data_IF_403642267061
#
_entry.id   IF_403642267061
#
_cell.length_a   1.000
_cell.length_b   1.000
_cell.length_c   1.000
_cell.angle_alpha   90.00
_cell.angle_beta   90.00
_cell.angle_gamma   90.00
#
_symmetry.space_group_name_H-M   'P 1'
#
loop_
_entity.id
_entity.type
_entity.pdbx_description
1 polymer ?
#
# COMPACT_ATOMS: atom_id res chain seq x y z
N UNK A 1 6.04 15.48 6.69
CA UNK A 1 5.48 14.06 6.08
C UNK A 1 6.89 13.26 6.60
N UNK A 2 6.34 12.39 7.36
CA UNK A 2 6.77 11.41 7.86
C UNK A 2 6.95 9.67 6.37
N UNK A 3 7.90 9.10 6.03
CA UNK A 3 8.19 7.96 5.67
C UNK A 3 8.61 6.82 6.40
N UNK A 4 8.14 5.96 6.15
CA UNK A 4 8.34 4.60 6.54
C UNK A 4 7.96 3.41 5.65
N UNK A 5 9.73 2.99 5.79
CA UNK A 5 9.59 2.04 4.60
C UNK A 5 9.82 0.57 5.68
N UNK A 6 9.19 -0.63 5.04
CA UNK A 6 9.02 -2.25 5.00
C UNK A 6 9.16 -2.84 4.30
N UNK A 7 10.78 -2.83 4.21
CA UNK A 7 11.72 -3.57 3.12
C UNK A 7 12.14 -5.36 3.98
N UNK A 8 12.43 -5.92 3.18
CA UNK A 8 13.14 -7.55 3.87
C UNK A 8 12.87 -8.25 1.88
N UNK A 9 14.15 -8.79 1.90
CA UNK A 9 14.34 -9.79 0.79
C UNK A 9 13.73 -11.14 0.92
N UNK A 10 13.58 -11.75 1.56
CA UNK A 10 12.81 -12.51 2.24
C UNK A 10 11.09 -12.70 1.95
N UNK A 11 10.56 -13.34 0.98
CA UNK A 11 8.69 -13.26 0.99
C UNK A 11 8.28 -13.89 2.72
N UNK A 12 7.02 -13.14 2.44
CA UNK A 12 6.56 -14.29 3.53
C UNK A 12 6.85 -13.92 4.89
N UNK A 13 7.80 -12.98 5.32
CA UNK A 13 8.14 -12.67 6.34
C UNK A 13 7.22 -11.35 7.25
N UNK A 14 5.78 -10.95 6.54
CA UNK A 14 4.94 -10.13 6.76
C UNK A 14 5.10 -9.04 6.66
N UNK A 15 5.47 -8.28 5.76
CA UNK A 15 5.63 -6.68 5.30
C UNK A 15 4.44 -6.39 5.07
N UNK A 16 3.37 -7.22 3.90
CA UNK A 16 2.93 -6.18 3.72
C UNK A 16 1.40 -6.25 5.33
N UNK A 17 1.78 -7.15 5.65
CA UNK A 17 0.75 -7.54 7.17
C UNK A 17 1.25 -6.42 7.67
N UNK A 18 2.84 -6.07 7.98
CA UNK A 18 2.66 -4.97 8.70
C UNK A 18 2.68 -3.63 8.26
N UNK A 19 2.51 -3.30 7.35
CA UNK A 19 2.40 -2.09 6.42
C UNK A 19 1.09 -2.03 6.53
N UNK A 20 0.16 -2.83 6.67
CA UNK A 20 -1.25 -2.45 6.26
C UNK A 20 -1.76 -1.88 7.95
N UNK A 21 -0.93 -3.28 8.93
CA UNK A 21 -1.96 -2.68 10.41
C UNK A 21 -1.32 -1.29 10.59
N UNK A 22 0.06 -0.79 10.40
CA UNK A 22 0.38 -0.16 10.53
C UNK A 22 -0.21 1.21 10.21
N UNK A 23 -0.86 1.47 9.34
CA UNK A 23 -1.20 2.47 8.58
C UNK A 23 -2.68 2.22 8.72
N UNK A 24 -3.50 1.86 8.97
CA UNK A 24 -4.56 1.27 10.11
C UNK A 24 -4.40 2.02 11.44
N UNK A 25 -3.57 1.56 11.85
CA UNK A 25 -3.10 2.18 13.55
C UNK A 25 -2.95 4.10 13.39
N UNK A 26 -2.57 4.26 12.60
CA UNK A 26 -1.55 5.49 12.46
C UNK A 26 -3.14 6.21 11.73
N UNK A 27 -4.21 6.04 10.71
CA UNK A 27 -5.49 6.35 10.62
C UNK A 27 -6.36 6.77 11.75
N UNK A 28 -6.58 5.69 12.34
CA UNK A 28 -7.05 5.71 13.72
C UNK A 28 -6.72 6.97 15.18
N UNK A 29 -5.72 7.17 14.58
CA UNK A 29 -4.74 8.11 15.50
C UNK A 29 -5.19 9.60 14.74
N UNK A 30 -5.69 9.45 14.01
CA UNK A 30 -6.03 10.81 13.34
C UNK A 30 -5.06 11.05 12.31
N UNK A 31 -4.16 10.50 11.53
CA UNK A 31 -3.40 10.92 10.65
C UNK A 31 -4.02 10.16 9.30
N UNK A 32 -3.63 10.94 8.08
CA UNK A 32 -3.71 11.24 6.54
C UNK A 32 -2.60 10.05 6.29
N UNK A 33 -2.86 8.71 5.78
CA UNK A 33 -1.79 7.84 5.56
C UNK A 33 -2.10 7.32 4.51
N UNK A 34 -0.94 7.33 3.40
CA UNK A 34 -1.54 6.78 1.83
C UNK A 34 -0.14 5.75 2.20
N UNK A 35 -0.07 4.04 1.41
CA UNK A 35 0.62 3.02 1.02
C UNK A 35 0.95 2.98 0.06
N UNK A 36 2.38 3.18 -0.32
CA UNK A 36 2.61 3.22 -1.75
C UNK A 36 3.69 1.65 -1.67
N UNK A 37 2.87 1.12 -2.36
CA UNK A 37 3.44 -0.78 -2.90
C UNK A 37 4.21 -0.71 -4.06
N UNK A 38 5.33 -1.30 -4.06
CA UNK A 38 6.53 -1.40 -4.71
C UNK A 38 6.34 -2.73 -4.74
N UNK A 39 5.79 -3.71 -4.43
CA UNK A 39 5.97 -5.16 -4.61
C UNK A 39 4.87 -5.23 -6.16
N UNK A 40 5.80 -5.97 -7.08
CA UNK A 40 4.38 -6.85 -8.29
C UNK A 40 3.75 -7.43 -8.06
N UNK A 41 3.69 -8.24 -7.06
CA UNK A 41 2.33 -8.75 -6.21
C UNK A 41 1.00 -7.89 -5.94
N UNK A 42 1.36 -6.26 -5.51
CA UNK A 42 0.28 -5.64 -5.03
C UNK A 42 -0.60 -6.22 -4.23
N UNK A 43 0.38 -6.12 -2.97
CA UNK A 43 -0.65 -7.37 -1.66
C UNK A 43 -1.00 -6.36 -1.28
N UNK A 44 -0.58 -5.02 -0.66
CA UNK A 44 -1.54 -3.99 0.19
C UNK A 44 -1.91 -3.08 -0.85
N UNK A 45 -2.33 -3.27 -2.04
CA UNK A 45 -3.38 -2.68 -3.21
C UNK A 45 -4.47 -3.48 -2.78
N UNK A 46 -4.12 -5.00 -3.10
CA UNK A 46 -5.20 -5.62 -3.37
C UNK A 46 -6.40 -5.77 -2.19
N UNK A 47 -5.60 -5.89 -1.01
CA UNK A 47 -5.82 -5.83 0.41
C UNK A 47 -6.64 -4.76 0.70
N UNK A 48 -6.13 -3.27 0.72
CA UNK A 48 -6.89 -2.25 0.51
C UNK A 48 -8.30 -2.20 -0.54
N UNK A 49 -7.91 -2.10 -1.55
CA UNK A 49 -9.55 -2.34 -2.08
C UNK A 49 -10.16 -3.37 -2.10
N UNK A 50 -10.06 -4.42 -1.07
CA UNK A 50 -11.24 -4.81 -0.82
C UNK A 50 -11.67 -4.63 0.66
N UNK A 51 -10.72 -3.62 1.16
CA UNK A 51 -11.74 -3.06 2.68
C UNK A 51 -12.43 -1.87 1.97
N UNK A 52 -12.24 -1.21 0.94
CA UNK A 52 -12.63 0.04 0.54
C UNK A 52 -14.30 -0.52 -0.21
N UNK A 53 -13.97 -2.05 -1.24
CA UNK A 53 -15.59 -2.48 -1.14
C UNK A 53 -16.34 -2.99 -0.31
N UNK A 54 -15.71 -3.18 0.98
CA UNK A 54 -16.64 -3.80 2.02
C UNK A 54 -16.88 -2.95 2.83
N UNK A 55 -16.45 -1.59 2.62
CA UNK A 55 -17.19 -0.41 4.03
C UNK A 55 -16.34 -0.73 4.97
N UNK A 56 -14.77 -0.81 5.05
CA UNK A 56 -14.41 -1.40 6.82
C UNK A 56 -13.44 -0.24 6.65
N UNK A 57 -14.28 0.39 7.57
CA UNK A 57 -12.75 1.34 8.15
C UNK A 57 -11.76 1.40 8.87
N UNK A 58 -10.89 2.42 9.21
CA UNK A 58 -10.71 3.16 8.39
C UNK A 58 -10.31 3.00 7.02
N UNK A 59 -10.57 3.62 6.07
CA UNK A 59 -10.10 3.66 4.47
C UNK A 59 -8.33 4.40 4.39
N UNK A 60 -8.05 3.80 3.68
CA UNK A 60 -6.49 3.94 3.09
C UNK A 60 -6.21 4.35 2.08
N UNK A 61 -5.61 5.67 2.18
CA UNK A 61 -4.94 5.37 0.11
C UNK A 61 -4.07 4.28 0.23
N UNK A 62 -4.01 4.18 -1.49
CA UNK A 62 -3.14 3.46 -2.18
C UNK A 62 -2.35 3.74 -3.31
N UNK A 63 -1.27 3.70 -3.57
CA UNK A 63 -0.81 4.07 -4.95
C UNK A 63 -0.11 2.85 -4.98
N UNK A 64 0.52 2.44 -6.59
CA UNK A 64 1.82 1.56 -6.76
C UNK A 64 2.48 1.70 -7.97
N UNK A 65 3.19 1.28 -8.04
CA UNK A 65 4.43 1.24 -9.40
C UNK A 65 4.10 0.58 -10.53
N UNK A 66 3.56 1.07 -11.60
CA UNK A 66 3.32 1.18 -12.67
C UNK A 66 4.25 0.83 -13.31
N UNK A 67 4.55 0.18 -14.33
CA UNK A 67 5.96 -0.27 -15.23
C UNK A 67 5.08 0.10 -16.78
N UNK A 68 5.92 0.94 -17.80
CA UNK A 68 5.40 1.02 -18.81
C UNK A 68 5.53 -0.08 -19.83
N UNK A 69 5.11 -1.07 -20.17
CA UNK A 69 5.12 -1.90 -20.98
C UNK A 69 6.12 -1.41 -21.91
N UNK A 70 7.54 -2.54 -22.15
CA UNK A 70 8.81 -2.11 -22.90
C UNK A 70 9.61 -0.91 -22.21
N UNK A 71 9.28 -0.03 -21.19
CA UNK A 71 10.52 0.89 -20.44
C UNK A 71 11.29 -0.08 -19.06
N UNK A 72 11.90 1.03 -18.84
CA UNK A 72 12.54 1.06 -17.76
C UNK A 72 11.94 2.08 -16.80
N UNK A 73 10.83 2.78 -17.08
CA UNK A 73 10.15 3.74 -16.30
C UNK A 73 9.42 3.50 -15.56
N UNK A 74 9.28 3.66 -14.55
CA UNK A 74 8.36 3.31 -13.09
C UNK A 74 7.71 4.80 -12.72
N UNK A 75 6.37 4.53 -12.82
CA UNK A 75 5.39 5.67 -12.46
C UNK A 75 4.95 5.15 -11.36
N UNK A 76 4.55 6.37 -9.89
CA UNK A 76 3.64 6.23 -9.03
C UNK A 76 2.22 6.52 -9.65
N UNK A 77 1.16 5.60 -9.32
CA UNK A 77 0.06 5.64 -9.61
C UNK A 77 -1.03 5.36 -8.55
N UNK A 78 -1.69 6.53 -8.19
CA UNK A 78 -2.39 6.24 -6.94
C UNK A 78 -3.85 5.50 -7.88
N UNK A 79 -4.40 4.45 -6.91
CA UNK A 79 -5.09 3.63 -7.25
C UNK A 79 -6.72 3.86 -7.03
N UNK A 80 -7.34 4.17 -7.71
CA UNK A 80 -8.76 4.80 -7.38
C UNK A 80 -9.23 2.97 -7.53
N UNK A 81 -9.42 2.82 -5.77
CA UNK A 81 -10.59 1.79 -5.69
C UNK A 81 -11.61 1.95 -5.89
#
# INVERSE_FOLDING_TARGET
MKKILCGQKKGGVGKSTLAGNLAVGLALRGNKVIIIDTDTQQTCVKWGSRRKLQNIDPQIDFATLLSKKGGNEQFIKTVEG
#
